data_IF_706956071251
#
_entry.id   IF_706956071251
#
_cell.length_a   1.000
_cell.length_b   1.000
_cell.length_c   1.000
_cell.angle_alpha   90.00
_cell.angle_beta   90.00
_cell.angle_gamma   90.00
#
_symmetry.space_group_name_H-M   'P 1'
#
loop_
_entity.id
_entity.type
_entity.pdbx_description
1 polymer ?
#
# COMPACT_ATOMS: atom_id res chain seq x y z
N UNK A 1 -5.77 -3.97 75.11
CA UNK A 1 -4.59 -4.69 74.38
C UNK A 1 -5.74 -4.67 72.74
N UNK A 2 -5.50 -4.41 72.00
CA UNK A 2 -5.71 -4.77 70.39
C UNK A 2 -7.20 -5.48 69.82
N UNK A 3 -7.44 -4.97 68.75
CA UNK A 3 -7.19 -3.99 67.74
C UNK A 3 -8.39 -4.18 66.58
N UNK A 4 -9.33 -2.93 66.57
CA UNK A 4 -10.47 -3.02 65.30
C UNK A 4 -9.98 -2.90 64.34
N UNK A 5 -8.91 -3.12 63.51
CA UNK A 5 -8.59 -3.01 61.93
C UNK A 5 -9.12 -3.62 60.57
N UNK A 6 -10.33 -2.63 60.24
CA UNK A 6 -11.35 -2.99 59.15
C UNK A 6 -10.98 -1.19 58.98
N UNK A 7 -9.89 -0.71 58.51
CA UNK A 7 -9.74 0.83 57.79
C UNK A 7 -9.65 0.65 55.99
N UNK A 8 -11.53 1.48 56.17
CA UNK A 8 -11.46 1.67 54.86
C UNK A 8 -10.42 2.11 53.62
N UNK A 9 -10.29 1.05 52.54
CA UNK A 9 -9.71 2.21 51.65
C UNK A 9 -10.43 1.29 50.27
N UNK A 10 -11.97 2.14 50.12
CA UNK A 10 -12.49 2.25 48.98
C UNK A 10 -11.13 2.67 48.00
N UNK A 11 -10.57 2.37 47.73
CA UNK A 11 -9.71 2.71 46.80
C UNK A 11 -10.73 3.69 45.39
N UNK A 12 -10.82 4.99 45.47
CA UNK A 12 -11.93 5.37 44.42
C UNK A 12 -11.35 4.75 42.81
N UNK A 13 -12.52 4.29 42.27
CA UNK A 13 -11.91 4.26 40.33
C UNK A 13 -11.36 5.45 40.10
N UNK A 14 -10.02 6.04 39.90
CA UNK A 14 -9.89 7.18 39.22
C UNK A 14 -11.00 7.36 38.26
N UNK A 15 -11.33 8.65 37.90
CA UNK A 15 -12.10 8.76 36.80
C UNK A 15 -10.97 8.85 35.94
N UNK A 16 -11.20 7.66 35.04
CA UNK A 16 -10.20 7.48 33.87
C UNK A 16 -10.45 9.08 32.67
N UNK A 17 -9.51 9.62 32.57
CA UNK A 17 -9.27 10.62 32.01
C UNK A 17 -9.94 10.62 30.90
N UNK A 18 -10.64 11.53 30.05
CA UNK A 18 -11.47 11.63 28.49
C UNK A 18 -10.45 10.81 27.28
N UNK A 19 -9.49 11.28 27.48
CA UNK A 19 -8.50 11.50 26.07
C UNK A 19 -7.97 9.87 25.79
N UNK A 20 -8.01 9.07 27.42
CA UNK A 20 -7.64 7.28 27.73
C UNK A 20 -8.87 6.39 27.12
N UNK A 21 -9.88 7.28 27.27
CA UNK A 21 -11.39 6.39 27.08
C UNK A 21 -11.70 6.71 26.21
N UNK A 22 -11.06 7.71 25.05
CA UNK A 22 -11.44 8.11 23.59
C UNK A 22 -10.61 7.26 22.72
N UNK A 23 -9.12 6.88 23.15
CA UNK A 23 -8.14 6.27 22.20
C UNK A 23 -8.42 4.66 22.95
N UNK A 24 -8.37 4.50 24.00
CA UNK A 24 -9.07 3.02 24.15
C UNK A 24 -10.03 2.51 22.84
N UNK A 25 -11.11 3.33 23.19
CA UNK A 25 -12.63 2.75 22.69
C UNK A 25 -11.84 3.06 20.35
N UNK A 26 -11.10 4.15 20.37
CA UNK A 26 -11.05 4.21 18.57
C UNK A 26 -9.43 3.02 18.64
N UNK A 27 -8.61 2.54 19.28
CA UNK A 27 -7.90 1.37 19.41
C UNK A 27 -8.59 0.24 19.14
N UNK A 28 -9.60 -0.38 20.07
CA UNK A 28 -10.40 -1.25 19.97
C UNK A 28 -11.25 -1.49 18.39
N UNK A 29 -11.90 0.01 18.07
CA UNK A 29 -12.65 -0.34 16.86
C UNK A 29 -11.23 -0.16 15.71
N UNK A 30 -10.56 -0.02 15.50
CA UNK A 30 -9.40 0.18 14.79
C UNK A 30 -8.60 -1.24 14.56
N UNK A 31 -8.56 -1.99 15.29
CA UNK A 31 -8.06 -3.12 15.57
C UNK A 31 -9.12 -4.11 15.04
N UNK A 32 -10.39 -4.41 14.94
CA UNK A 32 -11.55 -4.36 14.36
C UNK A 32 -11.17 -4.03 12.91
N UNK A 33 -11.30 -3.17 12.54
CA UNK A 33 -11.36 -2.52 11.19
C UNK A 33 -9.48 -3.16 10.61
N UNK A 34 -9.02 -3.62 11.17
CA UNK A 34 -7.89 -3.92 10.38
C UNK A 34 -7.60 -5.07 10.53
N UNK A 35 -8.69 -5.99 11.50
CA UNK A 35 -8.74 -7.69 11.52
C UNK A 35 -9.82 -8.21 10.10
N UNK A 36 -10.77 -6.78 9.51
CA UNK A 36 -12.09 -7.17 9.11
C UNK A 36 -11.94 -6.65 7.97
N UNK A 37 -11.58 -5.43 7.84
CA UNK A 37 -11.35 -4.51 6.50
C UNK A 37 -13.07 -3.27 7.13
N UNK A 38 -12.79 -2.67 6.36
CA UNK A 38 -14.28 -1.10 6.09
C UNK A 38 -15.32 -2.21 5.22
N UNK A 39 -16.23 -2.33 6.05
CA UNK A 39 -17.61 -2.82 5.47
C UNK A 39 -18.43 -1.59 5.18
N UNK A 40 -19.45 -1.74 4.53
CA UNK A 40 -20.09 -0.36 4.04
C UNK A 40 -21.56 -0.53 5.25
N UNK A 41 -21.02 0.22 6.29
CA UNK A 41 -22.52 1.04 7.34
C UNK A 41 -21.93 0.43 8.88
N UNK A 42 -21.03 -0.23 8.52
CA UNK A 42 -20.14 -0.85 9.97
C UNK A 42 -21.09 -1.29 10.90
N UNK A 43 -22.29 -2.04 10.20
CA UNK A 43 -23.00 -2.95 10.94
C UNK A 43 -22.18 -4.00 11.87
N UNK A 44 -21.01 -4.28 11.60
CA UNK A 44 -20.32 -5.41 12.20
C UNK A 44 -19.82 -4.21 13.58
N UNK A 45 -19.38 -2.95 13.62
CA UNK A 45 -19.14 -2.24 14.77
C UNK A 45 -20.45 -1.75 15.90
N UNK A 46 -21.02 -2.28 16.85
CA UNK A 46 -22.00 -2.33 17.62
C UNK A 46 -21.16 -1.51 18.68
N UNK A 47 -21.21 -0.89 19.25
CA UNK A 47 -21.03 0.54 20.01
C UNK A 47 -21.01 -0.22 21.20
N UNK A 48 -22.29 -0.82 21.90
CA UNK A 48 -22.51 -1.69 22.87
C UNK A 48 -21.00 -2.77 23.12
N UNK A 49 -20.77 -3.15 22.34
CA UNK A 49 -19.58 -4.45 22.50
C UNK A 49 -18.31 -3.87 22.55
N UNK A 50 -18.35 -2.53 21.20
CA UNK A 50 -16.71 -2.30 21.41
C UNK A 50 -16.59 -1.35 22.72
N UNK A 51 -17.40 -0.99 23.68
CA UNK A 51 -17.16 -0.43 24.42
C UNK A 51 -17.08 -1.72 25.72
N UNK A 52 -17.57 -2.82 25.53
CA UNK A 52 -17.58 -3.71 26.89
C UNK A 52 -15.99 -4.45 26.38
N UNK A 53 -15.47 -4.40 25.22
CA UNK A 53 -14.55 -4.98 25.04
C UNK A 53 -13.31 -4.37 25.35
N UNK A 54 -13.20 -2.78 24.79
CA UNK A 54 -12.21 -1.80 25.11
C UNK A 54 -12.55 -1.73 26.92
N UNK A 55 -13.25 -2.06 27.63
CA UNK A 55 -12.88 -2.09 29.44
C UNK A 55 -13.37 -0.45 29.58
N UNK A 56 -14.29 0.38 28.45
CA UNK A 56 -14.26 1.33 29.17
C UNK A 56 -15.73 2.04 30.13
N UNK A 57 -15.84 2.88 31.22
CA UNK A 57 -16.87 3.07 31.48
C UNK A 57 -18.08 3.45 30.55
N UNK A 58 -19.42 2.93 29.95
CA UNK A 58 -20.44 3.76 28.84
C UNK A 58 -20.70 4.96 29.38
N UNK A 59 -21.16 5.67 30.53
CA UNK A 59 -21.23 6.46 30.77
C UNK A 59 -20.23 7.58 30.33
N UNK A 60 -18.79 7.25 30.23
CA UNK A 60 -17.65 8.14 29.64
C UNK A 60 -17.79 8.56 28.10
N UNK A 61 -18.22 7.36 27.39
CA UNK A 61 -18.36 7.15 26.35
C UNK A 61 -19.41 8.07 25.62
N UNK A 62 -20.50 8.02 25.91
CA UNK A 62 -21.64 9.24 25.26
C UNK A 62 -21.05 10.41 25.82
N UNK A 63 -20.35 10.88 27.04
CA UNK A 63 -19.82 11.87 26.98
C UNK A 63 -18.49 12.68 26.14
N UNK A 64 -17.75 11.83 25.16
CA UNK A 64 -16.90 12.09 24.22
C UNK A 64 -17.72 12.04 22.90
N UNK A 65 -18.83 11.00 22.67
CA UNK A 65 -19.43 10.78 21.45
C UNK A 65 -20.59 11.23 21.83
N UNK A 66 -21.51 12.40 21.58
CA UNK A 66 -23.01 12.44 21.66
C UNK A 66 -23.80 11.24 20.77
N UNK A 67 -23.07 10.96 19.96
CA UNK A 67 -24.45 10.47 18.90
C UNK A 67 -23.10 8.86 18.18
N UNK A 68 -23.70 8.39 17.73
CA UNK A 68 -22.93 7.13 16.89
C UNK A 68 -22.21 7.91 15.73
N UNK A 69 -22.39 8.87 14.94
CA UNK A 69 -22.26 9.63 13.88
C UNK A 69 -20.70 10.02 14.50
N UNK A 70 -20.78 10.92 15.92
CA UNK A 70 -19.73 11.85 15.69
C UNK A 70 -18.42 10.75 16.62
N UNK A 71 -18.78 9.29 17.04
CA UNK A 71 -17.93 8.34 17.06
C UNK A 71 -17.20 7.62 15.29
N UNK A 72 -18.10 7.65 14.86
CA UNK A 72 -17.87 7.10 13.98
C UNK A 72 -16.60 7.95 12.84
N UNK A 73 -16.70 9.38 12.24
CA UNK A 73 -16.40 10.33 12.09
C UNK A 73 -15.14 10.72 12.38
N UNK A 74 -14.83 10.20 13.61
CA UNK A 74 -13.68 10.09 14.37
C UNK A 74 -13.01 8.92 14.17
N UNK A 75 -13.59 8.12 14.19
CA UNK A 75 -12.96 6.39 13.61
C UNK A 75 -12.56 6.51 12.09
N UNK A 76 -13.78 7.10 11.48
CA UNK A 76 -12.89 7.57 9.61
C UNK A 76 -11.66 8.02 9.80
N UNK A 77 -11.81 9.32 10.05
CA UNK A 77 -10.25 10.08 10.72
C UNK A 77 -9.07 9.30 10.96
N UNK A 78 -8.87 8.67 12.24
CA UNK A 78 -8.06 7.62 12.63
C UNK A 78 -7.84 6.19 11.81
N UNK A 79 -8.82 6.10 11.00
CA UNK A 79 -8.57 4.75 10.02
C UNK A 79 -7.90 5.10 8.77
N UNK A 80 -8.43 6.31 8.24
CA UNK A 80 -7.68 7.39 6.79
C UNK A 80 -5.77 7.57 7.17
N UNK A 81 -5.73 8.12 8.84
CA UNK A 81 -4.34 7.99 9.05
C UNK A 81 -3.57 6.67 9.33
N UNK A 82 -4.08 6.16 8.95
CA UNK A 82 -3.41 4.47 9.41
C UNK A 82 -3.00 3.88 8.43
N UNK A 83 -4.35 3.95 7.37
CA UNK A 83 -4.26 3.01 6.04
C UNK A 83 -2.66 3.99 5.22
N UNK A 84 -2.18 2.54 5.63
CA UNK A 84 -0.96 2.49 4.67
C UNK A 84 -1.47 1.53 3.48
N UNK A 85 -1.64 1.51 2.21
CA UNK A 85 -1.95 0.81 1.37
C UNK A 85 -1.71 -0.88 1.17
N UNK A 86 -0.80 -1.09 1.32
CA UNK A 86 0.03 -1.32 1.42
C UNK A 86 0.84 -2.34 0.02
N UNK A 87 0.90 -1.35 -0.50
CA UNK A 87 1.24 -1.20 -2.40
C UNK A 87 2.34 -2.36 -2.53
N UNK A 88 3.87 -1.56 -1.98
CA UNK A 88 4.92 -1.58 -1.85
C UNK A 88 5.29 -3.18 -1.22
N UNK A 89 5.40 -4.51 -2.12
CA UNK A 89 5.24 -5.55 -0.98
C UNK A 89 7.32 -5.79 -1.40
N UNK A 90 7.99 -5.46 -0.24
CA UNK A 90 8.99 -5.27 -0.07
C UNK A 90 9.82 -7.11 -0.20
N UNK A 91 9.17 -7.85 -0.01
CA UNK A 91 9.72 -8.79 -0.46
C UNK A 91 9.77 -9.22 -1.86
N UNK A 92 8.76 -8.85 -2.26
CA UNK A 92 8.39 -9.04 -4.19
C UNK A 92 9.47 -7.98 -4.59
N UNK A 93 9.76 -6.69 -3.91
CA UNK A 93 10.86 -5.91 -4.56
C UNK A 93 12.71 -6.15 -4.10
N UNK A 94 12.75 -6.97 -2.92
CA UNK A 94 13.39 -7.76 -3.25
C UNK A 94 14.27 -9.46 -4.09
N UNK A 95 13.21 -9.94 -4.10
CA UNK A 95 13.15 -11.03 -5.23
C UNK A 95 12.97 -10.56 -6.55
N UNK A 96 12.96 -9.36 -6.89
CA UNK A 96 13.13 -8.94 -8.06
C UNK A 96 14.87 -8.63 -8.29
N UNK A 97 15.15 -8.14 -7.52
CA UNK A 97 16.64 -7.81 -7.20
C UNK A 97 17.45 -9.14 -6.91
N UNK A 98 17.65 -10.33 -6.79
CA UNK A 98 17.81 -11.47 -6.54
C UNK A 98 17.68 -12.15 -8.02
N UNK A 99 16.77 -12.09 -8.66
CA UNK A 99 15.98 -12.75 -10.02
C UNK A 99 16.98 -12.30 -11.20
N UNK A 100 17.55 -10.94 -11.06
CA UNK A 100 18.37 -10.29 -12.09
C UNK A 100 19.27 -10.75 -11.94
N UNK A 101 20.17 -10.64 -10.36
CA UNK A 101 21.48 -11.08 -10.07
C UNK A 101 21.67 -12.75 -10.93
N UNK A 102 20.92 -13.63 -10.97
CA UNK A 102 20.81 -15.04 -11.26
C UNK A 102 21.02 -14.77 -12.57
N UNK A 103 20.53 -13.78 -13.65
CA UNK A 103 20.19 -14.33 -15.33
C UNK A 103 21.09 -12.82 -15.59
N UNK A 104 22.03 -12.25 -14.58
CA UNK A 104 22.53 -10.97 -14.79
C UNK A 104 23.81 -10.79 -16.03
N UNK A 105 24.20 -12.49 -16.80
CA UNK A 105 25.24 -12.55 -18.14
C UNK A 105 23.84 -12.19 -19.30
N UNK A 106 22.63 -11.84 -19.22
CA UNK A 106 21.56 -12.26 -20.11
C UNK A 106 21.24 -10.44 -20.98
N UNK A 107 21.93 -9.38 -19.73
CA UNK A 107 21.97 -8.03 -19.78
C UNK A 107 22.66 -7.69 -20.59
N UNK A 108 23.84 -8.27 -21.15
CA UNK A 108 24.92 -7.81 -22.19
C UNK A 108 23.90 -7.92 -23.81
N UNK A 109 23.20 -8.43 -23.69
CA UNK A 109 22.24 -8.48 -25.57
C UNK A 109 20.73 -7.86 -25.18
N UNK A 110 20.69 -7.20 -26.55
CA UNK A 110 19.24 -6.26 -25.99
C UNK A 110 18.31 -7.12 -26.18
N UNK A 111 18.28 -8.64 -26.59
CA UNK A 111 17.69 -9.87 -26.87
C UNK A 111 17.61 -10.34 -25.47
N UNK A 112 18.24 -10.60 -24.46
CA UNK A 112 18.14 -11.14 -23.30
C UNK A 112 18.05 -9.60 -22.46
N UNK A 113 17.95 -8.32 -22.42
CA UNK A 113 17.23 -7.47 -21.86
C UNK A 113 15.91 -7.12 -22.18
N UNK A 114 15.37 -7.52 -22.91
CA UNK A 114 13.83 -7.57 -23.56
C UNK A 114 13.17 -8.96 -22.63
N UNK A 115 13.94 -9.82 -23.13
CA UNK A 115 13.86 -11.46 -22.24
C UNK A 115 13.32 -10.70 -20.79
N UNK A 116 14.41 -10.43 -20.09
CA UNK A 116 14.20 -10.24 -18.40
C UNK A 116 13.25 -9.24 -18.62
N UNK A 117 12.96 -8.16 -19.04
CA UNK A 117 12.04 -7.21 -18.52
C UNK A 117 10.86 -7.96 -18.47
N UNK A 118 10.40 -8.60 -19.48
CA UNK A 118 9.21 -9.48 -19.76
C UNK A 118 9.04 -10.07 -18.26
N UNK A 119 9.78 -11.48 -18.30
CA UNK A 119 9.70 -12.07 -17.12
C UNK A 119 9.69 -11.49 -15.80
N UNK A 120 10.44 -10.96 -15.54
CA UNK A 120 10.56 -9.88 -14.10
C UNK A 120 9.40 -9.25 -13.82
N UNK A 121 9.04 -8.35 -15.03
CA UNK A 121 7.74 -7.75 -14.62
C UNK A 121 6.45 -8.39 -14.88
N UNK A 122 6.16 -9.75 -15.31
CA UNK A 122 5.57 -10.68 -15.68
C UNK A 122 5.28 -11.23 -13.76
N UNK A 123 6.40 -11.21 -13.58
CA UNK A 123 6.74 -12.35 -11.82
C UNK A 123 6.37 -11.50 -10.75
N UNK A 124 7.03 -9.82 -11.05
CA UNK A 124 6.44 -8.44 -9.69
C UNK A 124 5.13 -8.54 -10.23
N UNK A 125 4.49 -8.49 -11.67
CA UNK A 125 3.10 -7.99 -11.31
C UNK A 125 2.04 -8.85 -10.83
N UNK A 126 2.56 -10.14 -11.20
CA UNK A 126 1.47 -11.05 -10.09
C UNK A 126 1.41 -11.59 -8.60
N UNK A 127 3.00 -11.45 -8.34
CA UNK A 127 3.55 -11.27 -6.66
C UNK A 127 2.35 -9.69 -5.80
N UNK A 128 2.74 -9.02 -6.61
CA UNK A 128 2.14 -7.66 -6.38
C UNK A 128 0.86 -7.85 -6.17
N UNK A 129 -0.27 -8.40 -7.69
CA UNK A 129 -1.21 -8.20 -7.45
C UNK A 129 -2.01 -9.16 -6.47
N UNK A 130 -1.51 -10.44 -6.01
CA UNK A 130 -2.08 -11.52 -4.95
C UNK A 130 -1.51 -10.30 -3.76
N UNK A 131 -0.74 -10.00 -3.78
CA UNK A 131 -0.40 -9.55 -2.52
C UNK A 131 -1.09 -8.32 -2.20
N UNK A 132 -1.43 -6.87 -3.19
CA UNK A 132 -2.15 -6.50 -2.77
C UNK A 132 -3.94 -6.73 -2.37
N UNK A 133 -4.11 -7.76 -3.52
CA UNK A 133 -5.86 -8.24 -3.52
C UNK A 133 -6.01 -8.77 -2.18
N UNK A 134 -5.07 -9.73 -1.34
CA UNK A 134 -5.86 -10.41 -0.41
C UNK A 134 -5.08 -9.42 0.62
N UNK A 135 -4.67 -7.94 0.58
CA UNK A 135 -4.30 -7.12 1.78
C UNK A 135 -6.44 -6.66 2.19
N UNK A 136 -6.07 -6.24 3.33
CA UNK A 136 -7.13 -5.68 4.47
C UNK A 136 -7.05 -4.16 4.35
N UNK A 137 -5.44 -3.89 4.47
CA UNK A 137 -5.62 -2.27 4.19
C UNK A 137 -5.69 -1.94 2.67
N UNK A 138 -5.48 -2.73 1.84
CA UNK A 138 -5.95 -2.03 0.65
C UNK A 138 -7.08 -2.07 0.47
N UNK A 139 -8.25 -3.04 0.49
CA UNK A 139 -9.39 -3.00 0.55
C UNK A 139 -10.26 -1.46 1.32
N UNK A 140 -9.97 -1.77 2.45
CA UNK A 140 -9.90 -0.36 3.24
C UNK A 140 -9.70 1.09 2.95
N UNK A 141 -8.65 0.80 2.13
CA UNK A 141 -8.25 2.35 1.25
C UNK A 141 -9.56 2.27 0.81
N UNK A 142 -9.65 1.53 -0.60
CA UNK A 142 -10.28 1.59 -1.78
C UNK A 142 -11.90 1.83 -0.79
N UNK A 143 -12.07 1.14 -0.01
CA UNK A 143 -13.79 1.57 0.00
C UNK A 143 -13.77 2.98 0.95
N UNK A 144 -12.84 3.56 1.63
CA UNK A 144 -12.49 5.06 1.97
C UNK A 144 -12.57 5.71 0.85
N UNK A 145 -11.33 5.61 0.17
CA UNK A 145 -11.20 6.24 -1.56
C UNK A 145 -12.76 6.41 -1.93
N UNK A 146 -13.27 5.69 -2.43
CA UNK A 146 -14.40 5.16 -3.27
C UNK A 146 -15.61 5.67 -2.41
N UNK A 147 -15.87 6.40 -1.36
CA UNK A 147 -16.76 6.63 -0.17
C UNK A 147 -16.34 8.05 0.07
N UNK A 148 -15.39 8.62 0.25
CA UNK A 148 -15.05 10.16 0.55
C UNK A 148 -15.68 10.89 0.49
N UNK A 149 -16.06 11.08 -0.82
CA UNK A 149 -16.64 12.51 -1.59
C UNK A 149 -18.72 12.44 -0.75
N UNK A 150 -18.63 11.05 -0.59
CA UNK A 150 -20.22 11.39 -0.04
C UNK A 150 -20.18 11.42 1.54
N UNK A 151 -18.72 11.20 2.07
CA UNK A 151 -18.88 12.54 3.45
C UNK A 151 -19.73 13.85 3.97
N UNK A 152 -19.67 14.24 4.92
CA UNK A 152 -19.77 15.21 5.19
C UNK A 152 -18.28 16.29 5.36
N UNK A 153 -18.38 17.51 4.59
CA UNK A 153 -17.39 18.50 4.58
C UNK A 153 -16.29 18.18 5.62
N UNK A 154 -16.56 18.40 6.55
CA UNK A 154 -15.71 18.19 7.52
C UNK A 154 -14.70 16.58 7.65
N UNK A 155 -15.42 15.90 7.57
CA UNK A 155 -15.02 14.89 7.89
C UNK A 155 -14.22 14.06 6.12
N UNK A 156 -14.55 14.63 5.23
CA UNK A 156 -14.32 14.37 3.69
C UNK A 156 -13.06 15.03 3.59
N UNK A 157 -12.92 16.57 3.56
CA UNK A 157 -11.62 17.19 3.75
C UNK A 157 -10.59 16.51 4.07
N UNK A 158 -10.63 16.00 6.20
CA UNK A 158 -9.83 15.28 6.74
C UNK A 158 -9.11 13.76 6.04
N UNK A 159 -10.36 12.87 5.58
CA UNK A 159 -10.18 11.61 4.93
C UNK A 159 -9.31 11.72 3.78
N UNK A 160 -9.76 12.96 2.60
CA UNK A 160 -9.17 13.38 1.43
C UNK A 160 -7.61 13.70 1.50
N UNK A 161 -7.15 14.41 2.65
CA UNK A 161 -6.15 14.65 2.96
C UNK A 161 -5.08 13.96 3.17
N UNK A 162 -5.92 12.82 4.76
CA UNK A 162 -5.09 11.60 4.86
C UNK A 162 -4.95 10.85 3.66
N UNK A 163 -5.54 10.46 2.90
CA UNK A 163 -5.45 9.57 1.44
C UNK A 163 -4.51 10.10 0.75
N UNK A 164 -4.59 11.68 0.38
CA UNK A 164 -3.39 12.15 -0.62
C UNK A 164 -2.09 11.79 0.15
N UNK A 165 -1.96 11.60 1.73
CA UNK A 165 -0.62 12.09 2.07
C UNK A 165 -0.34 10.63 1.84
N UNK A 166 -1.30 9.12 2.48
CA UNK A 166 -0.78 7.96 2.11
C UNK A 166 -0.23 7.51 1.08
N UNK A 167 -0.80 8.14 -0.05
CA UNK A 167 -0.70 7.87 -2.07
C UNK A 167 0.75 8.87 -1.94
N UNK A 168 1.06 9.79 -1.95
CA UNK A 168 2.08 10.76 -1.66
C UNK A 168 3.27 9.54 -1.65
N UNK A 169 3.30 9.11 -0.39
CA UNK A 169 4.13 8.77 0.32
C UNK A 169 4.24 7.17 -0.80
N UNK A 170 3.72 6.57 -1.30
CA UNK A 170 3.54 5.23 -1.96
C UNK A 170 4.09 5.74 -3.29
N UNK A 171 4.11 6.84 -3.35
CA UNK A 171 4.50 7.16 -4.83
C UNK A 171 5.99 8.00 -4.89
N UNK A 172 6.51 8.45 -3.61
CA UNK A 172 7.90 8.63 -2.99
C UNK A 172 8.46 7.31 -2.98
N UNK A 173 8.19 5.96 -2.71
CA UNK A 173 8.53 5.07 -2.45
C UNK A 173 9.13 4.16 -3.48
N UNK A 174 8.00 4.02 -4.23
CA UNK A 174 8.00 3.58 -5.64
C UNK A 174 8.97 4.43 -7.06
N UNK A 175 8.79 5.29 -6.97
CA UNK A 175 9.46 6.60 -7.64
C UNK A 175 11.36 5.84 -7.69
N UNK A 176 11.48 5.52 -5.90
CA UNK A 176 12.68 5.03 -5.93
C UNK A 176 13.18 4.16 -6.10
N UNK A 177 12.01 2.73 -6.29
CA UNK A 177 12.62 1.66 -6.70
C UNK A 177 12.50 1.74 -8.36
N UNK A 178 11.30 2.13 -9.12
CA UNK A 178 11.59 2.12 -10.25
C UNK A 178 13.14 2.83 -11.33
N UNK A 179 13.21 4.09 -10.08
CA UNK A 179 14.46 4.78 -10.80
C UNK A 179 15.84 4.11 -10.52
N UNK A 180 16.00 2.95 -9.96
CA UNK A 180 16.84 1.96 -9.82
C UNK A 180 16.39 0.59 -10.95
N UNK A 181 15.43 0.56 -10.89
CA UNK A 181 15.40 -0.98 -11.31
C UNK A 181 15.18 -0.73 -12.87
N UNK A 182 14.90 0.85 -13.33
CA UNK A 182 14.71 0.79 -14.69
C UNK A 182 15.90 0.41 -15.69
N UNK A 183 17.23 1.27 -14.81
CA UNK A 183 18.49 1.51 -16.14
C UNK A 183 18.98 -0.40 -15.53
N UNK A 184 19.24 -0.61 -14.48
CA UNK A 184 19.31 -1.80 -14.18
C UNK A 184 19.38 -3.19 -15.23
N UNK A 185 18.11 -2.53 -15.76
CA UNK A 185 17.88 -3.34 -17.18
C UNK A 185 18.07 -3.40 -18.12
N UNK A 186 18.60 -1.88 -18.61
CA UNK A 186 19.03 -1.78 -19.50
C UNK A 186 17.76 -0.70 -20.44
N UNK A 187 17.05 -0.42 -19.73
CA UNK A 187 15.86 0.91 -19.97
C UNK A 187 16.09 1.93 -19.37
N UNK A 188 15.88 3.37 -19.66
CA UNK A 188 15.54 4.60 -19.55
C UNK A 188 13.85 4.91 -19.71
N UNK A 189 13.53 6.09 -18.69
CA UNK A 189 12.40 6.37 -18.39
C UNK A 189 12.13 7.11 -19.64
N UNK A 190 11.19 7.46 -20.54
CA UNK A 190 10.92 8.39 -21.73
C UNK A 190 11.63 9.76 -21.42
N UNK A 191 11.97 10.04 -22.54
CA UNK A 191 12.86 11.58 -22.22
C UNK A 191 11.38 12.75 -22.29
N UNK A 192 10.77 12.85 -22.69
CA UNK A 192 9.37 13.34 -22.92
C UNK A 192 9.04 13.29 -20.90
N UNK A 193 9.18 12.62 -20.27
CA UNK A 193 8.68 12.39 -19.45
C UNK A 193 9.52 13.15 -18.21
N UNK A 194 10.43 14.16 -18.39
CA UNK A 194 11.66 14.14 -17.63
C UNK A 194 12.03 14.57 -16.35
N UNK A 195 12.66 12.79 -16.50
CA UNK A 195 12.72 12.13 -15.52
C UNK A 195 12.00 11.95 -13.80
N UNK A 196 10.50 12.45 -14.17
CA UNK A 196 9.77 12.13 -13.37
C UNK A 196 9.00 10.53 -13.61
N UNK A 197 9.55 9.88 -12.26
CA UNK A 197 8.53 8.28 -12.70
C UNK A 197 7.34 8.74 -12.33
N UNK A 198 7.02 9.25 -11.29
CA UNK A 198 5.37 9.32 -10.33
C UNK A 198 4.29 8.89 -11.65
N UNK A 199 4.35 9.90 -12.86
CA UNK A 199 3.27 8.69 -13.79
C UNK A 199 3.10 7.46 -13.83
N UNK A 200 4.33 6.70 -14.35
CA UNK A 200 4.32 5.40 -14.68
C UNK A 200 3.72 4.67 -12.87
N UNK A 201 4.28 5.19 -11.94
CA UNK A 201 3.97 4.61 -10.72
C UNK A 201 2.56 4.86 -10.60
N UNK A 202 1.76 5.49 -10.90
CA UNK A 202 0.46 5.72 -10.70
C UNK A 202 -0.37 5.45 -11.84
N UNK A 203 -0.10 4.73 -13.37
CA UNK A 203 -0.54 4.46 -14.17
C UNK A 203 0.06 2.62 -13.89
N UNK A 204 0.24 2.71 -13.37
CA UNK A 204 0.63 0.85 -12.75
C UNK A 204 0.17 0.36 -11.37
N UNK A 205 0.10 1.15 -10.88
CA UNK A 205 -0.93 0.68 -9.51
C UNK A 205 -2.46 0.80 -10.00
N UNK A 206 -3.03 1.84 -10.69
CA UNK A 206 -4.45 2.31 -11.04
C UNK A 206 -4.79 0.58 -12.26
N UNK A 207 -4.26 0.22 -13.01
CA UNK A 207 -4.33 -0.91 -13.52
C UNK A 207 -4.38 -2.14 -12.49
N UNK A 208 -3.27 -2.34 -11.80
CA UNK A 208 -3.62 -3.28 -10.39
C UNK A 208 -4.77 -3.55 -9.48
N UNK A 209 -5.01 -2.24 -8.98
CA UNK A 209 -5.89 -2.09 -8.18
C UNK A 209 -7.77 -2.09 -8.99
N UNK A 210 -7.47 -1.82 -10.20
CA UNK A 210 -8.77 -1.91 -11.23
C UNK A 210 -8.55 -3.21 -11.27
N UNK A 211 -7.80 -4.28 -11.67
CA UNK A 211 -7.91 -5.65 -11.61
C UNK A 211 -8.26 -6.27 -10.34
N UNK A 212 -7.87 -5.71 -9.36
CA UNK A 212 -8.42 -6.06 -8.02
C UNK A 212 -9.81 -5.70 -7.73
N UNK A 213 -10.52 -4.88 -8.51
CA UNK A 213 -12.18 -4.57 -7.78
C UNK A 213 -12.81 -5.55 -8.71
N UNK A 214 -12.09 -5.37 -9.68
CA UNK A 214 -12.87 -6.42 -11.02
C UNK A 214 -12.60 -8.13 -10.76
N UNK A 215 -11.81 -8.54 -10.04
CA UNK A 215 -11.58 -9.87 -9.48
C UNK A 215 -13.01 -10.08 -8.82
N UNK A 216 -12.94 -9.19 -7.95
CA UNK A 216 -14.46 -9.11 -6.66
C UNK A 216 -15.56 -9.84 -7.67
N UNK A 217 -15.97 -8.99 -8.91
CA UNK A 217 -17.00 -9.31 -9.95
C UNK A 217 -16.80 -10.23 -10.85
N UNK A 218 -15.86 -10.28 -11.70
CA UNK A 218 -15.49 -11.26 -12.63
C UNK A 218 -14.21 -12.17 -12.25
N UNK A 219 -13.82 -13.19 -11.40
CA UNK A 219 -12.85 -13.33 -11.14
C UNK A 219 -12.23 -14.32 -12.30
N UNK A 220 -13.34 -15.51 -13.19
CA UNK A 220 -12.67 -15.98 -13.90
C UNK A 220 -11.91 -15.21 -15.35
N UNK A 221 -12.23 -14.22 -15.13
CA UNK A 221 -11.53 -13.18 -16.83
C UNK A 221 -10.17 -12.69 -15.76
N UNK A 222 -10.37 -12.45 -14.77
CA UNK A 222 -9.08 -11.56 -13.99
C UNK A 222 -7.98 -12.97 -13.79
N UNK A 223 -8.59 -14.02 -13.28
CA UNK A 223 -7.60 -14.89 -12.89
C UNK A 223 -7.20 -15.73 -13.76
N UNK A 224 -7.92 -15.49 -15.47
CA UNK A 224 -7.33 -16.18 -16.14
C UNK A 224 -5.71 -15.97 -17.03
N UNK A 225 -5.49 -17.43 -17.43
CA UNK A 225 -3.80 -17.38 -17.93
C UNK A 225 -3.50 -17.56 -18.77
N UNK A 226 -2.92 -17.10 -20.08
CA UNK A 226 -2.48 -17.25 -21.55
C UNK A 226 -1.39 -17.45 -21.45
N UNK A 227 -1.02 -18.35 -22.60
CA UNK A 227 0.06 -18.21 -23.29
C UNK A 227 0.91 -17.08 -24.25
N UNK A 228 2.12 -16.45 -24.23
CA UNK A 228 2.64 -15.59 -24.58
C UNK A 228 3.96 -16.57 -25.35
N UNK A 229 4.50 -16.43 -26.42
CA UNK A 229 5.56 -16.37 -26.93
C UNK A 229 6.06 -15.11 -26.91
N UNK A 230 7.55 -15.17 -26.50
CA UNK A 230 8.41 -14.57 -26.57
C UNK A 230 9.50 -14.65 -26.81
N UNK A 231 10.04 -14.48 -27.79
CA UNK A 231 11.57 -14.66 -28.49
C UNK A 231 11.80 -15.95 -28.47
N UNK A 232 10.95 -17.16 -28.98
CA UNK A 232 11.05 -18.74 -29.12
C UNK A 232 11.07 -18.99 -27.50
N UNK A 233 10.52 -18.27 -26.14
CA UNK A 233 9.98 -19.53 -25.31
C UNK A 233 8.41 -19.02 -25.62
N UNK A 234 7.59 -19.86 -25.30
CA UNK A 234 6.36 -19.97 -24.65
C UNK A 234 5.85 -19.58 -23.13
N UNK A 235 5.62 -18.90 -22.77
CA UNK A 235 5.61 -18.52 -20.87
C UNK A 235 3.76 -18.49 -20.78
N UNK A 236 3.53 -18.83 -19.55
CA UNK A 236 1.97 -18.30 -19.44
C UNK A 236 2.06 -17.96 -17.80
N UNK A 237 1.30 -16.77 -18.85
CA UNK A 237 1.05 -15.40 -17.43
C UNK A 237 -0.64 -14.87 -17.17
N UNK A 238 -0.40 -14.44 -16.53
CA UNK A 238 -1.66 -13.62 -15.71
C UNK A 238 -2.28 -12.09 -16.70
N UNK A 239 -3.05 -12.22 -16.44
CA UNK A 239 -3.57 -10.92 -17.41
C UNK A 239 -3.36 -9.57 -16.52
N UNK A 240 -2.61 -10.04 -15.05
CA UNK A 240 -2.16 -8.93 -14.58
C UNK A 240 -0.50 -8.16 -15.08
N UNK A 241 0.17 -9.54 -15.39
CA UNK A 241 1.32 -9.22 -15.76
C UNK A 241 1.34 -8.69 -17.27
N UNK A 242 0.27 -9.20 -17.93
CA UNK A 242 -0.38 -8.59 -19.46
C UNK A 242 -0.15 -7.17 -19.58
N UNK A 243 -1.03 -6.54 -18.67
CA UNK A 243 -0.96 -5.24 -18.66
C UNK A 243 -0.56 -4.71 -17.85
N UNK A 244 0.40 -5.00 -16.93
CA UNK A 244 1.46 -4.53 -16.35
C UNK A 244 2.55 -3.91 -17.13
N UNK A 245 3.00 -4.97 -18.05
CA UNK A 245 3.90 -5.28 -18.93
C UNK A 245 3.18 -3.88 -20.71
N UNK A 246 2.24 -4.02 -20.42
CA UNK A 246 1.43 -2.89 -21.69
C UNK A 246 1.79 -1.42 -20.94
N UNK A 247 1.09 -1.30 -19.84
CA UNK A 247 1.82 0.19 -18.81
C UNK A 247 3.19 0.36 -19.10
N UNK A 248 4.09 -0.39 -18.49
CA UNK A 248 5.63 0.04 -18.30
C UNK A 248 6.08 0.15 -19.57
N UNK A 249 5.94 -0.89 -20.81
CA UNK A 249 6.43 -0.59 -22.31
C UNK A 249 6.17 0.85 -22.45
N UNK A 250 4.91 1.27 -22.51
CA UNK A 250 4.81 2.32 -22.74
C UNK A 250 5.06 3.67 -22.18
N UNK A 251 6.16 3.63 -21.14
CA UNK A 251 6.56 4.21 -20.54
C UNK A 251 8.65 4.77 -20.51
N UNK A 252 8.64 3.47 -20.54
CA UNK A 252 10.30 3.38 -20.53
C UNK A 252 10.72 3.11 -21.97
N UNK A 253 11.86 3.19 -22.53
CA UNK A 253 12.52 2.71 -23.63
C UNK A 253 14.20 2.19 -23.97
N UNK A 254 14.47 1.67 -24.69
CA UNK A 254 15.96 1.09 -24.42
C UNK A 254 16.80 2.21 -24.42
N UNK A 255 17.79 2.34 -23.61
CA UNK A 255 19.03 2.87 -22.99
C UNK A 255 19.90 2.85 -23.93
N UNK A 256 20.29 4.08 -25.22
CA UNK A 256 21.07 3.95 -26.22
C UNK A 256 22.63 3.93 -25.15
N UNK A 257 23.14 4.13 -23.88
CA UNK A 257 24.29 4.42 -22.97
C UNK A 257 24.36 3.44 -21.91
N UNK A 258 23.50 2.24 -22.10
CA UNK A 258 23.88 1.13 -21.39
C UNK A 258 25.25 0.50 -21.16
N UNK A 259 25.59 0.41 -19.76
CA UNK A 259 27.00 -0.04 -19.37
C UNK A 259 26.27 -1.42 -19.07
N UNK A 260 26.12 -2.60 -20.10
CA UNK A 260 26.06 -4.16 -19.11
C UNK A 260 27.14 -4.39 -17.91
N UNK A 261 28.37 -3.84 -18.16
CA UNK A 261 29.68 -4.51 -16.89
C UNK A 261 29.17 -3.71 -15.94
N UNK A 262 28.92 -2.41 -15.81
CA UNK A 262 28.41 -1.55 -14.70
C UNK A 262 27.22 -2.09 -14.18
N UNK A 263 26.38 -2.46 -14.68
CA UNK A 263 24.45 -2.82 -14.00
C UNK A 263 25.17 -4.41 -13.46
N UNK A 264 25.70 -5.33 -14.09
CA UNK A 264 25.85 -6.69 -13.41
C UNK A 264 27.17 -6.37 -12.10
N UNK A 265 27.81 -5.87 -11.93
CA UNK A 265 28.81 -4.88 -11.16
C UNK A 265 27.83 -4.23 -9.82
N UNK A 266 26.79 -4.19 -10.35
CA UNK A 266 26.00 -3.60 -9.47
C UNK A 266 24.66 -4.57 -8.69
N UNK A 267 24.22 -5.27 -9.39
CA UNK A 267 23.84 -6.50 -8.99
C UNK A 267 24.35 -7.52 -8.12
N UNK A 268 25.86 -7.71 -8.33
CA UNK A 268 26.33 -8.42 -7.63
C UNK A 268 26.82 -8.03 -6.05
N UNK A 269 27.07 -6.53 -6.18
CA UNK A 269 27.01 -5.42 -5.02
C UNK A 269 26.16 -5.81 -4.14
N UNK A 270 25.37 -6.57 -4.06
CA UNK A 270 24.11 -6.58 -2.83
C UNK A 270 23.09 -5.27 -2.71
N UNK A 271 22.38 -5.93 -2.32
CA UNK A 271 20.99 -4.83 -2.24
C UNK A 271 21.46 -3.65 -1.18
N UNK A 272 22.52 -4.01 -0.40
CA UNK A 272 23.03 -2.74 0.57
C UNK A 272 23.28 -1.20 -0.10
N UNK A 273 23.46 -1.41 -1.01
CA UNK A 273 24.04 -0.77 -2.13
C UNK A 273 22.67 -0.17 -3.03
N UNK A 274 21.48 -0.24 -2.95
CA UNK A 274 20.80 0.59 -3.42
C UNK A 274 20.83 1.88 -2.94
N UNK A 275 21.17 3.47 -3.39
CA UNK A 275 20.69 4.44 -2.89
C UNK A 275 19.59 4.41 -2.93
N UNK A 276 19.78 4.95 -1.34
CA UNK A 276 18.58 5.96 -1.14
C UNK A 276 18.47 6.80 -1.62
N UNK A 277 17.86 7.50 -2.76
CA UNK A 277 17.58 8.46 -2.98
C UNK A 277 16.75 9.39 -2.30
N UNK A 278 17.28 10.47 -2.08
CA UNK A 278 16.67 11.09 -0.88
C UNK A 278 15.43 11.54 -1.69
N UNK A 279 14.41 11.64 -1.48
CA UNK A 279 12.60 12.19 -1.97
C UNK A 279 13.11 14.19 -2.35
N UNK A 280 13.41 13.94 -3.38
CA UNK A 280 12.95 15.66 -3.71
C UNK A 280 12.18 16.17 -2.65
N UNK A 281 13.19 17.24 -2.21
CA UNK A 281 12.63 18.04 -0.71
C UNK A 281 11.54 19.18 -1.83
N UNK A 282 10.68 19.26 -1.50
CA UNK A 282 9.37 19.94 -1.64
C UNK A 282 10.26 21.31 -1.63
N UNK A 283 10.30 22.05 -2.59
CA UNK A 283 10.79 23.08 -2.55
C UNK A 283 9.04 24.09 -2.51
N UNK A 284 8.87 24.63 -1.06
CA UNK A 284 8.23 25.47 -1.11
C UNK A 284 8.68 26.81 -1.80
N UNK A 285 8.51 26.95 -2.52
CA UNK A 285 8.78 28.71 -3.68
C UNK A 285 7.46 29.23 -2.98
N UNK A 286 7.23 30.68 -2.58
CA UNK A 286 6.44 31.41 -2.21
C UNK A 286 5.01 31.55 -3.36
#
# INVERSE_FOLDING_TARGET
MSENSWGKSAAGRGKVPKDEVRTALLQTAMGLVQTNGLTVGFEHLLMDDLIKEAGVPRSAVYKIWETKEAFFEDLLSEVANQVSPGRADEESLVATWEYLGFRADELRTPEGRRRIFLDVVSLAAEQNFEAVTSSVQWRTYVALASTALSYPSAVRDRVIESLRNSELAFLDQMEVFYRNIVPAVGYRLRPDLNDDYRPLVVASSAVIEGLGISRAIIPDLVEARYNIENEGRSAEVSLAAISYHAITSSFIVPDPNYDAEAAIARLSGGIDEIPMVQPRSRGIDD
#
